data_IF_858732078768
#
_entry.id   IF_858732078768
#
_cell.length_a   1.000
_cell.length_b   1.000
_cell.length_c   1.000
_cell.angle_alpha   90.00
_cell.angle_beta   90.00
_cell.angle_gamma   90.00
#
_symmetry.space_group_name_H-M   'P 1'
#
loop_
_entity.id
_entity.type
_entity.pdbx_description
1 polymer ?
#
# COMPACT_ATOMS: atom_id res chain seq x y z
N UNK A 1 3.41 15.22 -21.74
CA UNK A 1 2.01 15.23 -21.03
C UNK A 1 1.36 15.53 -19.64
N UNK A 2 0.62 16.22 -19.12
CA UNK A 2 0.30 16.83 -18.32
C UNK A 2 0.06 15.62 -16.62
N UNK A 3 0.49 15.33 -15.75
CA UNK A 3 -0.19 14.26 -15.19
C UNK A 3 -1.17 15.17 -15.02
N UNK A 4 -2.12 14.67 -15.02
CA UNK A 4 -3.59 14.76 -14.29
C UNK A 4 -3.51 14.36 -13.12
N UNK A 5 -2.80 14.84 -11.96
CA UNK A 5 -3.19 14.63 -10.76
C UNK A 5 -4.28 14.56 -10.17
N UNK A 6 -4.36 13.02 -9.60
CA UNK A 6 -5.75 12.65 -9.18
C UNK A 6 -6.14 13.54 -7.84
N UNK A 7 -5.58 13.77 -7.36
CA UNK A 7 -5.70 14.39 -6.05
C UNK A 7 -5.91 16.44 -6.13
N UNK A 8 -5.98 16.79 -7.58
CA UNK A 8 -6.56 18.12 -7.78
C UNK A 8 -8.31 18.15 -8.18
N UNK A 9 -8.57 16.56 -8.62
CA UNK A 9 -10.17 16.62 -8.91
C UNK A 9 -10.71 16.66 -7.82
N UNK A 10 -12.17 17.43 -7.72
CA UNK A 10 -12.73 17.85 -6.30
C UNK A 10 -13.43 16.43 -5.45
N UNK A 11 -13.91 15.67 -6.25
CA UNK A 11 -14.42 14.11 -6.06
C UNK A 11 -13.26 13.28 -4.78
N UNK A 12 -11.86 13.15 -5.45
CA UNK A 12 -10.71 12.79 -4.93
C UNK A 12 -10.20 13.66 -3.71
N UNK A 13 -10.11 14.77 -3.81
CA UNK A 13 -10.24 15.52 -2.49
C UNK A 13 -11.29 15.36 -1.08
N UNK A 14 -12.36 15.16 -2.10
CA UNK A 14 -13.36 15.41 -1.14
C UNK A 14 -13.02 13.94 -0.16
N UNK A 15 -13.01 12.85 -1.21
CA UNK A 15 -13.02 11.27 -0.60
C UNK A 15 -11.60 11.31 0.51
N UNK A 16 -10.51 12.18 -0.04
CA UNK A 16 -9.18 11.77 1.08
C UNK A 16 -9.73 12.41 2.49
N UNK A 17 -10.75 13.75 2.18
CA UNK A 17 -10.76 14.64 3.33
C UNK A 17 -11.86 13.65 4.08
N UNK A 18 -12.59 12.71 3.63
CA UNK A 18 -13.48 11.83 4.04
C UNK A 18 -12.82 10.76 5.16
N UNK A 19 -11.95 10.03 5.03
CA UNK A 19 -10.67 9.38 5.13
C UNK A 19 -10.11 9.96 6.27
N UNK A 20 -9.39 10.99 6.18
CA UNK A 20 -8.80 11.81 7.26
C UNK A 20 -9.33 11.76 8.36
N UNK A 21 -11.00 11.92 8.11
CA UNK A 21 -11.74 11.92 9.40
C UNK A 21 -12.24 10.52 9.89
N UNK A 22 -11.56 9.77 9.74
CA UNK A 22 -11.85 8.17 10.30
C UNK A 22 -10.63 8.30 11.77
N UNK A 23 -11.14 8.12 12.82
CA UNK A 23 -10.03 8.04 14.06
C UNK A 23 -9.73 6.89 13.32
N UNK A 24 -8.54 6.79 13.84
CA UNK A 24 -7.63 5.13 13.93
C UNK A 24 -8.21 4.68 14.61
N UNK A 25 -9.15 3.59 14.95
CA UNK A 25 -9.98 2.58 16.03
C UNK A 25 -10.74 2.94 16.87
N UNK A 26 -11.68 2.73 16.93
CA UNK A 26 -13.11 2.78 18.35
C UNK A 26 -12.25 1.84 18.86
N UNK A 27 -11.39 1.81 20.62
CA UNK A 27 -11.51 0.48 20.88
C UNK A 27 -12.40 -0.38 21.43
N UNK A 28 -13.78 0.13 21.01
CA UNK A 28 -15.11 -0.82 21.52
C UNK A 28 -16.11 -1.46 20.35
N UNK A 29 -15.12 -1.21 19.02
CA UNK A 29 -15.64 -1.39 18.10
C UNK A 29 -14.46 -1.82 16.49
N UNK A 30 -13.73 -2.42 16.98
CA UNK A 30 -12.46 -2.87 16.42
C UNK A 30 -12.38 -2.74 15.03
N UNK A 31 -14.17 -3.41 14.81
CA UNK A 31 -14.08 -3.80 13.19
C UNK A 31 -15.56 -2.86 12.35
N UNK A 32 -16.14 -1.79 13.40
CA UNK A 32 -16.65 -1.36 12.56
C UNK A 32 -15.97 0.22 11.68
N UNK A 33 -15.45 0.75 11.84
CA UNK A 33 -14.50 1.23 11.12
C UNK A 33 -14.52 0.18 9.39
N UNK A 34 -14.43 -0.92 9.36
CA UNK A 34 -14.12 -1.54 8.65
C UNK A 34 -14.87 -1.86 6.98
N UNK A 35 -16.53 -2.04 7.74
CA UNK A 35 -17.44 -2.13 7.14
C UNK A 35 -18.00 -1.00 6.31
N UNK A 36 -17.89 0.35 6.66
CA UNK A 36 -17.65 1.70 6.06
C UNK A 36 -16.73 1.85 5.41
N UNK A 37 -15.44 1.50 5.56
CA UNK A 37 -14.49 1.62 5.13
C UNK A 37 -13.90 0.69 3.38
N UNK A 38 -14.55 -0.64 3.65
CA UNK A 38 -14.61 -1.37 2.13
C UNK A 38 -15.63 -0.79 1.17
N UNK A 39 -16.81 0.10 1.88
CA UNK A 39 -17.45 0.63 1.02
C UNK A 39 -16.99 1.94 0.30
N UNK A 40 -16.14 2.34 1.13
CA UNK A 40 -15.15 3.46 1.01
C UNK A 40 -14.40 3.44 -0.32
N UNK A 41 -13.86 2.21 0.15
CA UNK A 41 -12.73 1.81 -0.69
C UNK A 41 -13.35 1.19 -2.64
N UNK A 42 -14.49 1.00 -2.23
CA UNK A 42 -15.18 0.35 -3.52
C UNK A 42 -15.45 1.90 -4.44
N UNK A 43 -16.12 3.04 -3.28
CA UNK A 43 -16.25 4.36 -4.32
C UNK A 43 -15.07 4.83 -4.85
N UNK A 44 -13.94 4.62 -4.08
CA UNK A 44 -12.67 5.16 -4.73
C UNK A 44 -12.31 4.76 -5.99
N UNK A 45 -11.87 3.22 -5.68
CA UNK A 45 -11.92 2.12 -7.00
C UNK A 45 -12.49 2.80 -8.46
N UNK A 46 -14.00 3.29 -7.99
CA UNK A 46 -15.11 3.83 -9.02
C UNK A 46 -14.63 5.28 -9.32
N UNK A 47 -13.87 5.62 -8.65
CA UNK A 47 -13.49 7.15 -8.80
C UNK A 47 -12.24 7.27 -9.97
N UNK A 48 -11.64 6.02 -9.52
CA UNK A 48 -10.36 5.88 -10.10
C UNK A 48 -10.29 5.37 -11.43
N UNK A 49 -11.25 4.32 -11.83
CA UNK A 49 -11.72 3.44 -12.85
C UNK A 49 -10.61 2.01 -12.80
N UNK A 50 -9.69 1.94 -11.73
CA UNK A 50 -8.96 0.65 -11.45
C UNK A 50 -8.99 0.36 -10.04
N UNK A 51 -8.22 -0.37 -9.61
CA UNK A 51 -8.40 -0.73 -8.23
C UNK A 51 -6.99 -0.64 -7.19
N UNK A 52 -6.02 -0.38 -8.05
CA UNK A 52 -4.81 0.07 -7.78
C UNK A 52 -4.90 1.76 -7.05
N UNK A 53 -4.69 1.48 -5.62
CA UNK A 53 -5.06 3.19 -5.29
C UNK A 53 -4.05 3.62 -4.72
N UNK A 54 -2.79 2.75 -4.83
CA UNK A 54 -1.38 3.01 -3.86
C UNK A 54 -0.65 4.36 -4.11
N UNK A 55 -0.59 4.56 -5.26
CA UNK A 55 -0.18 5.74 -5.37
C UNK A 55 -0.78 6.85 -5.25
N UNK A 56 -2.11 6.88 -4.97
CA UNK A 56 -2.27 8.10 -4.64
C UNK A 56 -2.54 8.51 -3.02
N UNK A 57 -2.65 7.10 -2.39
CA UNK A 57 -2.50 7.47 -1.08
C UNK A 57 -1.57 7.59 -0.52
N UNK A 58 -0.17 6.79 -0.89
CA UNK A 58 1.32 7.85 -0.62
C UNK A 58 1.68 8.69 -1.25
N UNK A 59 0.95 9.58 -1.90
CA UNK A 59 1.22 11.28 -2.19
C UNK A 59 -0.02 11.73 -1.45
N UNK A 60 -1.06 11.51 -0.97
CA UNK A 60 -2.09 11.73 0.24
C UNK A 60 -1.11 11.83 1.38
N UNK A 61 -0.01 11.12 1.92
CA UNK A 61 0.81 11.03 3.13
C UNK A 61 1.82 11.75 2.76
N UNK A 62 2.63 11.93 1.24
CA UNK A 62 3.97 12.88 1.52
C UNK A 62 2.85 13.92 1.25
N UNK A 63 1.36 14.66 1.21
CA UNK A 63 1.20 15.86 1.07
C UNK A 63 0.72 15.99 2.56
N UNK A 64 0.71 15.35 3.86
CA UNK A 64 0.22 15.37 5.14
C UNK A 64 -1.40 15.49 4.62
N UNK A 65 -1.97 14.99 3.88
CA UNK A 65 -3.76 15.07 4.01
C UNK A 65 -3.99 13.70 4.12
N UNK A 66 -3.09 12.91 4.45
CA UNK A 66 -3.55 11.64 5.51
C UNK A 66 -1.89 11.08 6.27
N UNK A 67 -2.22 10.35 7.33
CA UNK A 67 -1.24 9.97 8.31
C UNK A 67 -0.67 8.54 7.52
N UNK A 68 0.45 7.97 8.07
CA UNK A 68 0.86 7.17 7.25
C UNK A 68 0.36 5.54 7.83
N UNK A 69 -0.38 5.76 9.04
CA UNK A 69 -1.41 4.98 9.75
C UNK A 69 -2.60 4.73 8.99
N UNK A 70 -2.82 6.02 8.77
CA UNK A 70 -4.22 6.28 7.96
C UNK A 70 -4.18 5.47 6.85
N UNK A 71 -3.37 5.82 5.60
CA UNK A 71 -2.93 5.15 4.65
C UNK A 71 -2.45 3.96 4.40
N UNK A 72 -2.19 3.17 5.62
CA UNK A 72 -1.75 2.19 5.63
C UNK A 72 -2.71 1.11 5.96
N UNK A 73 -3.64 1.20 6.55
CA UNK A 73 -5.48 1.03 7.26
C UNK A 73 -6.18 0.97 5.84
N UNK A 74 -6.33 1.80 5.04
CA UNK A 74 -7.18 1.98 3.70
C UNK A 74 -6.51 1.15 3.01
N UNK A 75 -5.30 1.10 2.83
CA UNK A 75 -4.54 0.17 1.43
C UNK A 75 -4.70 -1.29 2.31
N UNK A 76 -5.00 -1.78 3.34
CA UNK A 76 -4.82 -3.08 4.06
C UNK A 76 -6.31 -3.45 3.43
N UNK A 77 -7.52 -2.50 4.06
CA UNK A 77 -8.57 -2.27 3.36
C UNK A 77 -8.53 -3.27 2.04
N UNK A 78 -8.50 -1.96 1.07
CA UNK A 78 -8.38 -2.07 -0.12
C UNK A 78 -7.84 -3.21 -0.66
N UNK A 79 -6.79 -3.74 -0.58
CA UNK A 79 -6.20 -5.07 -0.91
C UNK A 79 -7.14 -6.52 -1.06
N UNK A 80 -7.93 -6.27 0.12
CA UNK A 80 -9.18 -7.22 0.71
C UNK A 80 -10.48 -6.83 -0.39
N UNK A 81 -10.88 -5.87 -0.39
CA UNK A 81 -12.43 -5.66 -0.69
C UNK A 81 -12.24 -5.27 -2.40
N UNK A 82 -11.47 -5.01 -2.87
CA UNK A 82 -11.79 -4.95 -4.70
C UNK A 82 -12.15 -6.52 -5.10
N UNK A 83 -12.47 -6.22 -6.64
CA UNK A 83 -12.59 -7.39 -7.52
C UNK A 83 -11.61 -8.22 -7.44
N UNK A 84 -10.30 -7.85 -7.73
CA UNK A 84 -9.30 -8.40 -7.91
C UNK A 84 -8.13 -8.79 -6.66
N UNK A 85 -9.29 -8.62 -5.65
CA UNK A 85 -8.55 -9.31 -3.96
C UNK A 85 -6.85 -8.80 -4.48
N UNK A 86 -6.71 -7.61 -4.46
CA UNK A 86 -5.23 -7.04 -4.15
C UNK A 86 -4.24 -7.36 -5.17
N UNK A 87 -5.05 -8.41 -6.38
CA UNK A 87 -3.77 -8.83 -7.63
C UNK A 87 -2.95 -7.25 -8.17
N UNK A 88 -3.89 -6.60 -8.01
CA UNK A 88 -3.67 -5.05 -9.60
C UNK A 88 -2.60 -4.18 -8.28
N UNK A 89 -2.95 -4.16 -6.87
CA UNK A 89 -2.05 -3.58 -6.27
C UNK A 89 -0.45 -4.20 -6.41
N UNK A 90 -0.37 -5.33 -6.40
CA UNK A 90 1.06 -6.12 -5.86
C UNK A 90 2.12 -5.57 -7.16
N UNK A 91 1.94 -5.20 -8.36
CA UNK A 91 2.82 -4.35 -9.32
C UNK A 91 3.07 -3.46 -9.02
N UNK A 92 2.47 -2.48 -8.24
CA UNK A 92 2.37 -1.32 -7.66
C UNK A 92 3.84 -1.22 -5.85
N UNK A 93 3.29 -2.54 -5.31
CA UNK A 93 4.10 -2.27 -4.28
C UNK A 93 5.92 -3.24 -4.79
N UNK A 94 5.45 -3.72 -5.65
CA UNK A 94 7.04 -4.56 -5.88
C UNK A 94 7.75 -3.59 -6.74
N UNK A 95 7.36 -2.51 -7.69
CA UNK A 95 7.94 -1.24 -8.26
C UNK A 95 8.30 -0.62 -6.67
N UNK A 96 7.57 -0.41 -6.28
CA UNK A 96 8.30 0.80 -4.59
C UNK A 96 9.42 0.14 -4.26
N UNK A 97 9.47 -0.97 -3.90
CA UNK A 97 10.35 -2.13 -3.54
C UNK A 97 11.43 -2.09 -3.93
N UNK A 98 11.77 -2.12 -5.81
CA UNK A 98 12.55 -2.31 -6.60
C UNK A 98 13.06 -0.43 -6.82
N UNK A 99 12.44 0.14 -6.63
CA UNK A 99 13.03 2.04 -6.70
C UNK A 99 13.71 2.60 -5.43
N UNK A 100 13.02 1.81 -4.33
CA UNK A 100 13.51 2.32 -3.17
C UNK A 100 13.41 3.58 -2.94
N UNK A 101 12.94 4.42 -3.47
CA UNK A 101 12.87 5.84 -3.55
C UNK A 101 12.20 6.88 -2.49
N UNK A 102 11.30 6.27 -2.00
CA UNK A 102 10.08 7.26 -0.72
C UNK A 102 9.75 6.35 0.33
N UNK A 103 10.45 7.08 1.41
CA UNK A 103 10.21 6.48 2.61
C UNK A 103 8.79 5.32 3.03
N UNK A 104 7.82 6.57 2.28
CA UNK A 104 6.28 6.47 2.27
C UNK A 104 5.84 5.14 1.83
N UNK A 105 6.25 5.06 0.76
CA UNK A 105 5.72 3.93 -0.39
C UNK A 105 6.21 2.71 0.02
N UNK A 106 7.79 2.71 0.51
CA UNK A 106 8.59 1.40 1.34
C UNK A 106 8.38 1.03 2.15
N UNK A 107 7.26 1.63 3.49
CA UNK A 107 6.57 1.74 4.97
C UNK A 107 5.32 1.19 4.78
N UNK A 108 4.96 1.78 3.07
CA UNK A 108 3.39 0.86 3.05
C UNK A 108 3.70 -0.45 2.32
N UNK A 109 4.19 -0.40 1.23
CA UNK A 109 4.90 -2.06 1.10
C UNK A 109 5.02 -2.96 2.23
N UNK A 110 5.81 -2.84 2.85
CA UNK A 110 6.28 -3.59 3.87
C UNK A 110 5.41 -4.07 5.07
N UNK A 111 4.50 -3.10 4.96
CA UNK A 111 3.23 -3.42 5.99
C UNK A 111 1.96 -4.20 5.52
N UNK A 112 1.73 -4.31 3.96
CA UNK A 112 0.74 -4.73 4.02
C UNK A 112 0.15 -6.33 3.58
N UNK A 113 0.23 -6.85 5.15
CA UNK A 113 -0.21 -8.27 5.21
C UNK A 113 0.18 -9.02 3.66
N UNK A 114 0.28 -8.49 2.64
CA UNK A 114 0.85 -9.39 1.60
C UNK A 114 2.23 -9.96 0.79
N UNK A 115 2.67 -10.71 0.62
CA UNK A 115 4.11 -11.13 0.40
C UNK A 115 4.20 -10.75 -0.82
N UNK A 116 5.58 -9.94 -0.90
CA UNK A 116 6.20 -9.03 -2.12
C UNK A 116 6.31 -10.02 -2.77
N UNK A 117 7.06 -10.17 -3.92
CA UNK A 117 7.47 -10.69 -4.83
C UNK A 117 6.84 -12.52 -5.19
N UNK A 118 5.38 -12.53 -4.64
CA UNK A 118 5.03 -13.91 -4.65
C UNK A 118 4.78 -14.23 -6.13
N UNK A 119 5.09 -15.44 -6.78
CA UNK A 119 5.35 -16.10 -8.01
C UNK A 119 6.53 -16.87 -8.45
N UNK A 120 6.45 -16.91 -9.68
CA UNK A 120 7.57 -17.87 -10.31
C UNK A 120 8.92 -17.62 -9.66
N UNK A 121 10.10 -18.34 -9.75
CA UNK A 121 11.67 -18.17 -9.07
C UNK A 121 11.72 -16.98 -9.71
N UNK A 122 11.91 -16.40 -10.92
CA UNK A 122 12.31 -15.07 -11.47
C UNK A 122 11.97 -14.03 -10.55
N UNK A 123 10.82 -14.35 -9.64
CA UNK A 123 10.61 -12.79 -8.71
C UNK A 123 11.01 -13.11 -7.07
N UNK A 124 11.90 -14.34 -6.78
CA UNK A 124 12.42 -14.10 -5.94
C UNK A 124 13.82 -13.64 -6.14
N UNK A 125 14.58 -13.68 -6.72
CA UNK A 125 15.95 -13.32 -7.27
C UNK A 125 15.78 -11.56 -7.19
N UNK A 126 14.49 -11.37 -7.74
CA UNK A 126 14.38 -9.66 -7.85
C UNK A 126 13.89 -9.47 -6.45
N UNK A 127 12.53 -10.01 -5.91
CA UNK A 127 12.57 -9.66 -4.57
C UNK A 127 13.47 -9.51 -3.57
N UNK A 128 14.84 -10.58 -3.62
CA UNK A 128 16.04 -10.43 -2.51
C UNK A 128 16.98 -9.16 -2.92
N UNK A 129 17.14 -9.26 -3.92
CA UNK A 129 18.03 -7.68 -4.50
C UNK A 129 16.73 -6.27 -4.29
N UNK A 130 15.62 -6.44 -4.52
CA UNK A 130 14.85 -5.37 -3.83
C UNK A 130 14.47 -5.08 -2.39
N UNK A 131 14.13 -5.71 -1.81
CA UNK A 131 14.49 -6.09 0.04
C UNK A 131 16.16 -5.89 0.15
N UNK A 132 17.02 -6.09 -0.33
CA UNK A 132 18.44 -5.55 0.06
C UNK A 132 18.73 -4.47 -0.53
N UNK A 133 18.20 -4.07 -1.23
CA UNK A 133 18.73 -2.15 -1.59
C UNK A 133 17.84 -1.00 -0.61
N UNK A 134 16.61 -1.64 -0.11
CA UNK A 134 15.57 -0.86 1.01
C UNK A 134 16.44 -1.15 2.30
N UNK A 135 16.67 -2.23 2.63
CA UNK A 135 17.90 -2.37 3.90
C UNK A 135 18.77 -1.11 3.38
N UNK A 136 19.60 -1.52 2.68
CA UNK A 136 20.62 -0.06 2.64
C UNK A 136 20.28 1.12 2.78
N UNK A 137 19.08 1.23 2.21
CA UNK A 137 18.31 2.79 2.12
C UNK A 137 17.80 3.13 3.05
N UNK A 138 17.03 2.46 3.45
CA UNK A 138 16.35 2.72 4.96
C UNK A 138 16.73 2.01 6.27
N UNK A 139 17.58 1.76 6.64
CA UNK A 139 18.23 0.86 7.90
C UNK A 139 17.29 1.04 8.77
N UNK A 140 16.53 1.22 9.20
CA UNK A 140 14.41 1.27 10.09
C UNK A 140 14.13 -0.12 9.77
N UNK A 141 14.15 -0.65 8.44
CA UNK A 141 13.12 -1.47 7.50
C UNK A 141 14.32 -3.06 7.53
N UNK A 142 15.43 -2.47 7.55
CA UNK A 142 16.57 -3.82 7.64
C UNK A 142 15.85 -5.30 8.31
N UNK A 143 15.38 -5.03 9.64
CA UNK A 143 15.21 -6.34 10.23
C UNK A 143 13.78 -7.10 9.64
N UNK A 144 13.27 -6.46 9.16
CA UNK A 144 11.58 -6.70 8.29
C UNK A 144 12.11 -7.17 6.84
N UNK A 145 12.96 -6.37 5.71
CA UNK A 145 13.53 -6.86 4.81
C UNK A 145 14.12 -8.13 5.53
N UNK A 146 15.11 -8.50 6.44
CA UNK A 146 16.09 -9.80 6.79
C UNK A 146 15.16 -10.88 6.71
N UNK A 147 13.71 -10.70 7.57
CA UNK A 147 12.57 -11.52 7.63
C UNK A 147 11.76 -11.77 6.46
N UNK A 148 11.79 -11.06 5.63
CA UNK A 148 10.29 -11.32 4.43
C UNK A 148 11.76 -12.48 3.47
N UNK A 149 12.81 -11.76 3.18
CA UNK A 149 14.31 -12.73 2.32
C UNK A 149 14.24 -14.22 2.93
N UNK A 150 13.92 -14.35 3.88
CA UNK A 150 13.98 -15.62 4.57
C UNK A 150 12.73 -15.90 4.32
N UNK A 151 11.49 -15.66 4.25
CA UNK A 151 10.23 -16.55 4.10
C UNK A 151 10.09 -16.78 2.38
N UNK A 152 10.49 -15.93 1.79
CA UNK A 152 10.76 -15.84 0.48
C UNK A 152 11.29 -17.32 -0.06
N UNK A 153 12.90 -17.43 0.46
CA UNK A 153 13.27 -18.53 0.18
C UNK A 153 12.60 -19.86 0.97
N UNK A 154 11.67 -19.99 1.78
CA UNK A 154 11.51 -20.89 2.33
C UNK A 154 9.95 -21.51 2.02
N UNK A 155 9.15 -20.72 1.11
CA UNK A 155 8.04 -20.83 0.10
C UNK A 155 8.34 -22.27 -0.90
N UNK A 156 9.85 -21.84 -1.48
CA UNK A 156 10.32 -22.78 -2.74
C UNK A 156 10.81 -24.02 -2.12
N UNK A 157 11.15 -24.29 -0.90
CA UNK A 157 11.72 -25.05 -0.59
C UNK A 157 10.51 -26.54 0.01
#
# INVERSE_FOLDING_TARGET
MASDDPLTRPEIQHFIARMSAVQATDPLNPYGPFMESDVRMEDLFNLLGHEDAGELLATAVDRSLLSLEQAEAFLGIGIWSGRTNGSDFIPTLDQWLEDASSRVRVHLALHMDVLPFGGPRNREARGIDALTLVADRFPEYADECAAIIVSLRSFIS
#
